data_IF_099490905716
#
_entry.id   IF_099490905716
#
_cell.length_a   1.000
_cell.length_b   1.000
_cell.length_c   1.000
_cell.angle_alpha   90.00
_cell.angle_beta   90.00
_cell.angle_gamma   90.00
#
_symmetry.space_group_name_H-M   'P 1'
#
loop_
_entity.id
_entity.type
_entity.pdbx_description
1 polymer ?
#
# COMPACT_ATOMS: atom_id res chain seq x y z
N UNK A 1 -17.75 13.44 23.54
CA UNK A 1 -16.85 12.58 23.56
C UNK A 1 -15.77 13.28 22.51
N UNK A 2 -14.75 13.86 22.55
CA UNK A 2 -13.28 14.25 21.70
C UNK A 2 -13.17 12.77 20.89
N UNK A 3 -12.95 12.94 19.61
CA UNK A 3 -12.87 12.12 18.43
C UNK A 3 -10.70 11.93 18.93
N UNK A 4 -10.58 10.46 18.93
CA UNK A 4 -8.95 10.87 18.77
C UNK A 4 -8.54 11.17 17.53
N UNK A 5 -7.23 11.92 18.03
CA UNK A 5 -6.59 12.09 16.95
C UNK A 5 -5.90 10.84 15.91
N UNK A 6 -5.81 11.04 14.65
CA UNK A 6 -5.35 9.64 14.40
C UNK A 6 -3.97 10.03 13.41
N UNK A 7 -2.78 9.65 13.97
CA UNK A 7 -1.74 9.55 12.97
C UNK A 7 -1.91 8.43 12.75
N UNK A 8 -0.69 8.22 11.45
CA UNK A 8 -0.30 7.96 10.08
C UNK A 8 1.14 7.93 9.44
N UNK A 9 0.96 7.03 8.33
CA UNK A 9 2.07 7.49 7.50
C UNK A 9 1.50 7.42 6.06
N UNK A 10 2.39 7.99 5.34
CA UNK A 10 2.15 7.91 3.61
C UNK A 10 3.43 6.68 3.47
N UNK A 11 3.03 5.45 3.09
CA UNK A 11 4.13 4.24 3.42
C UNK A 11 4.56 4.22 1.42
N UNK A 12 5.40 3.79 1.50
CA UNK A 12 6.49 3.73 0.30
C UNK A 12 7.50 2.19 0.70
N UNK A 13 7.62 1.52 0.18
CA UNK A 13 8.05 0.18 0.46
C UNK A 13 9.60 0.63 0.13
N UNK A 14 10.52 0.52 1.15
CA UNK A 14 11.78 0.79 1.20
C UNK A 14 12.90 0.40 -0.46
N UNK A 15 12.35 -1.41 -0.67
CA UNK A 15 13.02 -1.21 -1.55
C UNK A 15 12.77 -1.23 -2.92
N UNK A 16 11.60 -0.67 -3.20
CA UNK A 16 10.90 -0.58 -5.27
C UNK A 16 9.79 0.86 -4.83
N UNK A 17 9.99 1.72 -3.70
CA UNK A 17 9.36 2.86 -4.10
C UNK A 17 8.20 2.90 -5.10
N UNK A 18 8.44 3.75 -5.98
CA UNK A 18 7.58 3.57 -6.74
C UNK A 18 6.90 2.50 -8.07
N UNK A 19 7.72 1.78 -8.01
CA UNK A 19 7.64 0.43 -9.10
C UNK A 19 6.93 -0.93 -8.01
N UNK A 20 6.68 -0.43 -7.17
CA UNK A 20 6.31 -2.10 -6.11
C UNK A 20 4.99 -2.60 -6.41
N UNK A 21 3.87 -1.95 -7.03
CA UNK A 21 2.56 -2.74 -8.07
C UNK A 21 3.55 -3.71 -9.19
N UNK A 22 3.96 -3.56 -9.74
CA UNK A 22 4.58 -3.91 -11.04
C UNK A 22 5.69 -5.04 -10.32
N UNK A 23 6.33 -5.33 -9.63
CA UNK A 23 7.24 -5.62 -8.32
C UNK A 23 6.27 -6.44 -7.29
N UNK A 24 5.68 -6.64 -6.71
CA UNK A 24 4.43 -6.91 -5.73
C UNK A 24 5.17 -8.06 -4.69
N UNK A 25 5.26 -7.84 -3.88
CA UNK A 25 5.74 -8.48 -2.74
C UNK A 25 5.24 -8.44 -1.60
N UNK A 26 4.25 -9.58 -0.73
CA UNK A 26 3.13 -9.00 0.32
C UNK A 26 3.91 -9.33 1.10
N UNK A 27 5.18 -10.28 1.08
CA UNK A 27 6.20 -10.51 2.33
C UNK A 27 7.10 -9.36 2.76
N UNK A 28 7.50 -8.32 1.71
CA UNK A 28 7.72 -6.95 2.34
C UNK A 28 6.88 -6.05 2.71
N UNK A 29 5.85 -6.07 2.54
CA UNK A 29 4.89 -4.97 2.71
C UNK A 29 4.74 -5.61 4.39
N UNK A 30 4.43 -7.00 4.87
CA UNK A 30 4.05 -7.07 6.21
C UNK A 30 5.32 -6.63 7.07
N UNK A 31 6.09 -7.03 6.73
CA UNK A 31 7.52 -6.86 7.45
C UNK A 31 7.42 -5.41 7.37
N UNK A 32 7.18 -4.30 6.75
CA UNK A 32 7.13 -2.85 7.16
C UNK A 32 5.82 -2.43 7.69
N UNK A 33 5.08 -3.35 7.36
CA UNK A 33 3.74 -2.85 8.75
C UNK A 33 3.67 -3.00 9.65
N UNK A 34 4.62 -4.39 10.09
CA UNK A 34 4.45 -4.68 11.29
C UNK A 34 5.74 -3.83 12.51
N UNK A 35 6.93 -3.07 11.42
CA UNK A 35 6.93 -2.08 11.65
C UNK A 35 6.47 -0.76 12.47
N UNK A 36 5.73 -0.40 11.07
CA UNK A 36 4.79 0.76 11.49
C UNK A 36 3.88 0.76 12.35
N UNK A 37 3.19 -0.61 13.24
CA UNK A 37 2.68 -0.82 14.19
C UNK A 37 3.25 -0.89 15.14
N UNK A 38 4.62 -1.22 15.01
CA UNK A 38 5.55 -0.90 16.33
C UNK A 38 6.10 0.17 16.61
N UNK A 39 5.99 0.92 15.96
CA UNK A 39 6.16 2.52 16.09
C UNK A 39 4.97 3.38 16.83
N UNK A 40 4.04 2.74 16.78
CA UNK A 40 2.52 3.02 17.28
C UNK A 40 1.67 3.57 16.01
N UNK A 41 1.69 3.58 14.84
CA UNK A 41 1.09 4.04 13.79
C UNK A 41 -0.55 3.05 13.24
N UNK A 42 -1.30 3.43 13.10
CA UNK A 42 -2.47 2.48 13.05
C UNK A 42 -2.72 2.78 11.67
N UNK A 43 -2.87 3.71 11.19
CA UNK A 43 -3.27 4.22 9.23
C UNK A 43 -1.78 4.31 8.77
N UNK A 44 -2.42 4.31 7.77
CA UNK A 44 -1.21 3.75 6.20
C UNK A 44 -2.09 4.50 4.67
N UNK A 45 -1.21 5.27 4.39
CA UNK A 45 -1.70 5.81 2.98
C UNK A 45 -1.17 5.17 1.72
N UNK A 46 -1.72 4.72 1.08
CA UNK A 46 -1.23 3.77 0.31
C UNK A 46 -1.47 4.65 -1.19
N UNK A 47 -0.43 4.64 -2.00
CA UNK A 47 -0.30 5.12 -3.86
C UNK A 47 -0.54 4.39 -5.01
N UNK A 48 -1.61 4.11 -5.39
CA UNK A 48 -1.51 3.38 -6.58
C UNK A 48 -0.90 4.29 -7.92
N UNK A 49 -0.20 3.18 -8.67
CA UNK A 49 0.40 4.09 -9.85
C UNK A 49 -0.69 3.76 -10.94
N UNK A 50 -0.72 4.59 -11.56
CA UNK A 50 -2.08 4.84 -12.66
C UNK A 50 -2.21 3.69 -14.06
N UNK A 51 -0.83 3.42 -14.23
CA UNK A 51 -0.25 2.67 -15.31
C UNK A 51 -0.31 1.06 -14.53
N UNK A 52 -0.18 0.46 -13.80
CA UNK A 52 -0.40 -0.66 -13.25
C UNK A 52 -1.72 -1.12 -12.81
N UNK A 53 -2.67 -0.21 -12.51
CA UNK A 53 -4.07 -0.73 -12.38
C UNK A 53 -4.72 -0.38 -13.54
N UNK A 54 -4.82 0.51 -14.77
CA UNK A 54 -5.37 1.26 -15.46
C UNK A 54 -4.60 1.18 -16.85
N UNK A 55 -4.14 -0.28 -17.36
CA UNK A 55 -2.86 -0.10 -18.40
C UNK A 55 -3.47 0.62 -19.76
N UNK A 56 -4.55 0.18 -19.73
CA UNK A 56 -5.28 0.75 -21.09
C UNK A 56 -6.78 1.15 -20.67
N UNK A 57 -7.48 2.27 -21.33
CA UNK A 57 -8.62 3.11 -20.65
C UNK A 57 -9.76 2.64 -20.22
N UNK A 58 -9.88 0.84 -20.55
CA UNK A 58 -10.80 0.41 -20.42
C UNK A 58 -10.93 -0.69 -19.55
N UNK A 59 -9.42 -0.69 -19.35
CA UNK A 59 -9.32 -2.28 -18.75
C UNK A 59 -8.71 -1.69 -17.42
N UNK A 60 -8.90 -2.52 -16.19
CA UNK A 60 -8.54 -2.45 -14.99
C UNK A 60 -7.29 -3.33 -14.73
N UNK A 61 -6.89 -3.74 -14.39
CA UNK A 61 -5.66 -4.78 -13.89
C UNK A 61 -6.42 -5.65 -12.87
N UNK A 62 -6.53 -6.53 -12.95
CA UNK A 62 -7.47 -7.68 -11.69
C UNK A 62 -6.18 -7.90 -10.84
N UNK A 63 -4.88 -8.39 -11.35
CA UNK A 63 -3.83 -8.59 -10.32
C UNK A 63 -3.65 -7.36 -9.61
N UNK A 64 -3.42 -6.26 -9.82
CA UNK A 64 -2.72 -5.33 -9.26
C UNK A 64 -4.20 -4.70 -8.45
N UNK A 65 -5.50 -5.55 -8.45
CA UNK A 65 -6.97 -4.97 -7.42
C UNK A 65 -6.48 -6.31 -6.66
N UNK A 66 -6.25 -7.53 -7.11
CA UNK A 66 -5.70 -8.35 -6.01
C UNK A 66 -4.79 -8.29 -5.11
N UNK A 67 -3.65 -7.24 -5.56
CA UNK A 67 -2.59 -7.59 -4.53
C UNK A 67 -3.00 -6.46 -3.61
N UNK A 68 -3.62 -5.35 -4.16
CA UNK A 68 -4.37 -4.64 -3.21
C UNK A 68 -5.19 -4.97 -2.01
N UNK A 69 -6.14 -6.01 -2.54
CA UNK A 69 -6.86 -6.32 -1.42
C UNK A 69 -5.81 -7.75 -0.50
N UNK A 70 -4.67 -7.85 -0.55
CA UNK A 70 -3.59 -8.76 0.10
C UNK A 70 -3.13 -8.03 0.97
N UNK A 71 -2.90 -6.74 0.77
CA UNK A 71 -2.53 -5.68 1.78
C UNK A 71 -3.02 -4.66 2.62
N UNK A 72 -4.88 -4.51 2.03
CA UNK A 72 -5.47 -3.97 2.85
C UNK A 72 -6.53 -4.37 3.63
#
# INVERSE_FOLDING_TARGET
MSQPFTLGVNYWPRRKAMYWWSQFDAGEVREEFAIIKDIGLNVVRLFLLWDDFQPEPDKVDKAAVANLKTVS
#
